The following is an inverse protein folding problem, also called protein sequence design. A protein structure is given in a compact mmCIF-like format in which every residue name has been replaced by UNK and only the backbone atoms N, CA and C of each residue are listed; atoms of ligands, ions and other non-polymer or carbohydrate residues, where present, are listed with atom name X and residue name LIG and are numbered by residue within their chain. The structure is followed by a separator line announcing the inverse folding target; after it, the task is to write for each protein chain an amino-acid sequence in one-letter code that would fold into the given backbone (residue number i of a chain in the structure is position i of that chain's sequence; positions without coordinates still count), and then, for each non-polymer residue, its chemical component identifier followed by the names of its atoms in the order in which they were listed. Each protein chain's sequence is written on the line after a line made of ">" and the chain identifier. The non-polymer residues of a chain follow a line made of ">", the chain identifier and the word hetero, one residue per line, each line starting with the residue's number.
data_IF_064199483498
#
_entry.id   IF_064199483498
#
_cell.length_a   1.000
_cell.length_b   1.000
_cell.length_c   1.000
_cell.angle_alpha   90.00
_cell.angle_beta   90.00
_cell.angle_gamma   90.00
#
_symmetry.space_group_name_H-M   'P 1'
#
loop_
_entity.id
_entity.type
_entity.pdbx_description
1 polymer ?
#
# COMPACT_ATOMS: atom_id res chain seq x y z
N UNK A 1 5.56 18.98 -7.92
CA UNK A 1 5.39 19.85 -8.68
C UNK A 1 4.12 20.43 -7.94
N UNK A 2 3.98 21.45 -7.40
CA UNK A 2 3.31 22.39 -7.30
C UNK A 2 1.80 22.46 -8.40
N UNK A 3 0.43 22.33 -7.98
CA UNK A 3 -0.92 22.69 -8.62
C UNK A 3 -1.24 23.84 -8.14
N UNK A 4 -0.75 24.96 -9.18
CA UNK A 4 -0.99 26.45 -9.06
C UNK A 4 -2.30 26.57 -9.40
N UNK A 5 -3.50 26.91 -8.77
CA UNK A 5 -4.57 26.83 -8.94
C UNK A 5 -4.71 28.42 -9.36
N UNK A 6 -5.45 28.97 -10.51
CA UNK A 6 -5.93 29.95 -11.25
C UNK A 6 -7.78 30.23 -11.46
N UNK A 7 -7.22 32.02 -10.96
CA UNK A 7 -8.78 32.08 -11.14
C UNK A 7 -9.23 33.51 -12.14
N UNK A 8 -9.79 33.21 -13.19
CA UNK A 8 -9.92 33.80 -14.24
C UNK A 8 -11.24 35.37 -14.20
N UNK A 9 -11.36 36.47 -14.47
CA UNK A 9 -12.17 37.63 -14.51
C UNK A 9 -11.70 38.59 -15.92
N UNK A 10 -12.26 38.47 -16.85
CA UNK A 10 -12.07 39.01 -18.40
C UNK A 10 -10.61 38.81 -18.96
N UNK A 11 -9.84 40.39 -18.95
CA UNK A 11 -8.61 40.09 -19.10
C UNK A 11 -7.50 39.54 -18.29
N UNK A 12 -8.12 39.49 -16.99
CA UNK A 12 -7.34 39.33 -15.76
C UNK A 12 -7.16 38.26 -15.25
N UNK A 13 -6.22 37.74 -14.76
CA UNK A 13 -5.98 36.13 -13.53
C UNK A 13 -5.40 36.20 -12.91
N UNK A 14 -5.86 35.67 -11.98
CA UNK A 14 -5.25 35.73 -10.01
C UNK A 14 -4.74 34.05 -10.42
N UNK A 15 -3.51 34.24 -9.23
CA UNK A 15 -2.80 33.04 -9.18
C UNK A 15 -2.70 33.15 -7.62
N UNK A 16 -3.15 32.04 -6.70
CA UNK A 16 -2.97 32.38 -5.26
C UNK A 16 -1.90 32.61 -4.58
N UNK A 17 -1.81 33.29 -3.69
CA UNK A 17 -0.66 33.71 -2.77
C UNK A 17 0.47 34.73 -3.26
N UNK A 18 0.22 35.91 -4.31
CA UNK A 18 1.43 36.99 -4.03
C UNK A 18 1.37 37.25 -5.59
N UNK A 19 1.38 36.30 -6.40
CA UNK A 19 1.61 37.14 -7.79
C UNK A 19 1.04 37.39 -8.73
N UNK A 20 0.48 38.67 -9.39
CA UNK A 20 -0.23 39.36 -10.80
C UNK A 20 0.49 38.41 -11.55
N UNK A 21 -0.29 38.34 -12.57
CA UNK A 21 0.01 37.87 -13.89
C UNK A 21 -0.85 38.26 -15.15
N UNK A 22 -0.62 38.60 -16.47
CA UNK A 22 -1.12 39.42 -17.22
C UNK A 22 -1.59 38.48 -18.46
N UNK A 23 -2.50 38.29 -19.01
CA UNK A 23 -2.94 37.83 -20.38
C UNK A 23 -2.55 38.08 -21.28
N UNK A 24 -1.82 37.41 -22.35
CA UNK A 24 -0.98 38.36 -23.41
C UNK A 24 -1.58 37.81 -24.55
N UNK A 25 -2.38 36.59 -25.14
CA UNK A 25 -2.81 36.25 -26.35
C UNK A 25 -3.76 34.79 -26.04
N UNK A 26 -4.99 35.32 -26.87
CA UNK A 26 -6.10 33.56 -26.81
C UNK A 26 -5.19 33.11 -27.44
N UNK A 27 -4.79 31.00 -27.41
CA UNK A 27 -4.89 30.58 -28.40
C UNK A 27 -5.87 29.83 -28.46
N UNK A 28 -6.93 29.97 -28.73
CA UNK A 28 -8.55 29.17 -28.76
C UNK A 28 -9.24 29.44 -27.78
N UNK A 29 -10.51 28.31 -27.88
CA UNK A 29 -11.90 28.26 -26.95
C UNK A 29 -10.98 28.73 -25.16
N UNK A 30 -9.97 28.05 -25.11
CA UNK A 30 -10.03 27.43 -23.59
C UNK A 30 -8.36 27.72 -23.18
N UNK A 31 -7.56 28.27 -23.91
CA UNK A 31 -6.03 28.22 -23.78
C UNK A 31 -5.47 29.57 -23.31
N UNK A 32 -4.50 29.90 -22.73
CA UNK A 32 -4.35 31.31 -22.75
C UNK A 32 -2.89 31.70 -22.00
N UNK A 33 -1.95 32.19 -22.84
CA UNK A 33 -0.69 32.49 -22.52
C UNK A 33 -0.83 33.79 -21.29
N UNK A 34 0.15 33.27 -20.33
CA UNK A 34 0.42 34.15 -19.34
C UNK A 34 1.29 34.34 -18.54
N UNK A 35 1.91 35.50 -18.07
CA UNK A 35 3.43 36.29 -17.74
C UNK A 35 3.07 35.87 -16.44
N UNK A 36 4.39 35.48 -15.86
CA UNK A 36 3.99 35.56 -14.45
C UNK A 36 5.71 35.65 -14.25
N UNK A 37 6.23 36.92 -13.53
CA UNK A 37 7.60 37.63 -13.34
C UNK A 37 8.50 37.27 -14.13
N UNK A 38 8.18 37.84 -15.51
CA UNK A 38 9.02 37.69 -16.60
C UNK A 38 9.17 36.52 -17.36
N UNK A 39 8.36 35.17 -17.08
CA UNK A 39 8.31 33.99 -17.93
C UNK A 39 6.89 34.02 -18.43
N UNK A 40 6.99 33.04 -19.15
CA UNK A 40 5.61 32.83 -20.07
C UNK A 40 5.45 31.44 -19.94
N UNK A 41 3.90 31.70 -20.00
CA UNK A 41 3.40 30.02 -19.36
C UNK A 41 1.87 29.69 -20.18
N UNK A 42 1.64 28.72 -20.45
CA UNK A 42 0.30 27.96 -20.84
C UNK A 42 -0.41 27.31 -20.16
N UNK A 43 -1.64 27.92 -20.08
CA UNK A 43 -2.93 27.74 -19.11
C UNK A 43 -3.87 27.11 -19.60
N UNK A 44 -4.43 25.90 -19.55
CA UNK A 44 -5.74 25.75 -19.65
C UNK A 44 -6.60 25.39 -18.98
N UNK A 45 -8.07 25.55 -19.31
CA UNK A 45 -9.51 25.43 -18.40
C UNK A 45 -9.89 24.41 -17.69
N UNK A 46 -9.35 23.57 -18.63
CA UNK A 46 -10.08 21.89 -17.99
C UNK A 46 -9.55 21.44 -16.90
N UNK A 47 -7.94 21.49 -16.81
CA UNK A 47 -7.54 20.91 -15.78
C UNK A 47 -6.11 21.58 -14.86
N UNK A 48 -6.24 22.00 -13.48
CA UNK A 48 -5.52 23.24 -12.72
C UNK A 48 -4.00 22.93 -13.18
N UNK A 49 -3.11 22.79 -14.11
CA UNK A 49 -2.00 22.92 -14.32
C UNK A 49 -1.51 24.12 -15.05
N UNK A 50 -0.67 24.67 -14.78
CA UNK A 50 0.36 25.00 -15.41
C UNK A 50 1.63 24.28 -15.86
N UNK A 51 1.29 24.53 -17.13
CA UNK A 51 2.72 23.76 -17.47
C UNK A 51 3.99 24.82 -17.99
N UNK A 52 5.41 24.74 -17.56
CA UNK A 52 6.32 25.19 -18.10
C UNK A 52 6.70 25.14 -19.54
N UNK A 53 7.23 25.78 -20.28
CA UNK A 53 7.66 25.83 -21.87
C UNK A 53 8.96 25.66 -21.49
N UNK A 54 10.14 25.47 -22.24
CA UNK A 54 11.37 25.36 -21.82
C UNK A 54 11.70 26.25 -23.52
N UNK A 55 12.44 27.42 -23.45
CA UNK A 55 12.84 27.72 -25.11
C UNK A 55 13.76 26.74 -25.51
N UNK A 56 12.75 26.52 -26.44
CA UNK A 56 13.67 25.81 -27.59
C UNK A 56 14.54 26.28 -28.23
N UNK A 57 16.00 25.99 -28.07
CA UNK A 57 16.99 26.79 -28.95
C UNK A 57 18.06 25.53 -29.07
N UNK A 58 17.81 25.13 -30.39
CA UNK A 58 18.45 24.57 -31.41
C UNK A 58 19.99 24.10 -31.28
N UNK A 59 20.30 22.57 -31.18
CA UNK A 59 21.34 21.81 -31.42
C UNK A 59 22.50 22.60 -31.93
N UNK A 60 23.61 22.49 -30.59
CA UNK A 60 25.07 22.24 -30.87
C UNK A 60 25.69 21.81 -30.02
N UNK A 61 26.41 20.32 -30.46
CA UNK A 61 27.18 19.63 -29.90
C UNK A 61 28.62 20.56 -29.16
N UNK A 62 28.91 20.03 -27.73
CA UNK A 62 30.61 21.00 -28.00
C UNK A 62 30.82 19.68 -26.46
N UNK A 63 31.44 18.39 -26.48
CA UNK A 63 32.35 17.74 -25.28
C UNK A 63 33.00 18.54 -24.46
N UNK A 64 32.67 18.59 -22.78
CA UNK A 64 34.05 18.46 -22.24
C UNK A 64 33.78 18.07 -20.69
N UNK A 65 34.73 17.26 -20.14
CA UNK A 65 34.50 17.16 -18.76
C UNK A 65 35.03 18.14 -17.98
N UNK A 66 34.30 18.47 -16.92
CA UNK A 66 35.14 18.74 -15.51
C UNK A 66 35.04 18.66 -14.51
N UNK A 67 35.52 18.40 -13.77
CA UNK A 67 35.40 17.63 -12.31
C UNK A 67 35.01 18.55 -11.00
N UNK A 68 34.62 18.39 -10.51
CA UNK A 68 33.91 18.95 -9.19
C UNK A 68 34.68 18.08 -8.03
N UNK A 69 34.99 18.69 -7.44
CA UNK A 69 36.16 18.80 -6.39
C UNK A 69 35.22 18.85 -5.15
N UNK A 70 35.36 18.10 -4.08
CA UNK A 70 34.30 18.38 -2.88
C UNK A 70 35.59 18.92 -2.10
N UNK A 71 36.02 20.25 -2.15
CA UNK A 71 36.43 20.83 -0.49
C UNK A 71 36.17 20.88 0.89
N UNK A 72 36.54 20.28 1.49
CA UNK A 72 36.12 20.39 2.86
C UNK A 72 36.49 18.87 3.95
N UNK A 73 38.09 18.32 3.91
CA UNK A 73 38.08 17.17 4.31
C UNK A 73 39.65 17.86 4.94
N UNK A 74 39.99 18.38 6.40
CA UNK A 74 41.25 18.38 6.33
C UNK A 74 41.54 17.25 6.99
N UNK A 75 42.92 16.68 6.52
CA UNK A 75 43.79 15.85 7.60
C UNK A 75 43.71 14.05 7.01
N UNK A 76 44.34 13.49 6.38
CA UNK A 76 44.96 12.44 6.44
C UNK A 76 45.10 11.66 7.80
N UNK A 77 44.34 10.96 8.39
CA UNK A 77 44.52 9.96 9.26
C UNK A 77 43.28 8.72 9.34
N UNK A 78 44.48 7.58 9.09
CA UNK A 78 43.36 6.13 9.33
C UNK A 78 43.19 6.27 10.72
N UNK A 79 42.06 6.68 11.04
CA UNK A 79 41.32 6.54 12.65
C UNK A 79 40.06 6.01 12.02
N UNK A 80 39.81 4.75 13.18
CA UNK A 80 38.38 4.69 13.02
C UNK A 80 37.42 5.27 12.85
N UNK A 81 37.35 6.71 13.42
CA UNK A 81 36.27 7.96 13.54
C UNK A 81 37.03 8.87 12.82
N UNK A 82 36.52 9.40 12.04
CA UNK A 82 36.85 11.00 11.06
C UNK A 82 35.96 11.90 12.34
N UNK A 83 36.85 13.45 12.17
CA UNK A 83 36.20 14.59 12.77
C UNK A 83 35.50 15.06 11.77
N UNK A 84 33.34 14.91 12.59
CA UNK A 84 32.45 15.52 11.71
C UNK A 84 32.44 16.81 11.94
N UNK A 85 32.45 17.39 11.15
CA UNK A 85 31.79 19.13 11.20
C UNK A 85 29.68 19.23 11.51
N UNK A 86 29.18 20.30 12.17
CA UNK A 86 28.10 19.95 12.75
C UNK A 86 27.08 20.30 11.85
N UNK A 87 27.64 20.77 10.59
CA UNK A 87 26.97 21.17 9.75
C UNK A 87 27.17 19.75 8.16
N UNK A 88 27.80 19.39 8.26
CA UNK A 88 27.65 17.61 7.72
C UNK A 88 26.94 16.83 8.48
N UNK A 89 26.56 16.92 9.92
CA UNK A 89 25.39 15.87 10.67
C UNK A 89 24.20 16.74 10.00
N UNK A 90 24.27 17.95 10.28
CA UNK A 90 22.70 18.84 9.51
C UNK A 90 22.57 18.69 8.26
N UNK A 91 23.58 18.53 7.22
CA UNK A 91 23.32 18.03 6.10
C UNK A 91 23.11 16.23 5.62
N UNK A 92 23.60 15.63 6.50
CA UNK A 92 22.71 14.09 6.61
C UNK A 92 21.12 14.77 7.14
N UNK A 93 20.94 14.49 7.75
CA UNK A 93 19.78 15.11 8.41
C UNK A 93 18.74 15.38 7.30
N UNK A 94 19.34 16.46 7.06
CA UNK A 94 18.54 16.98 6.28
C UNK A 94 18.06 16.31 4.43
N UNK A 95 18.87 16.03 4.43
CA UNK A 95 19.09 15.18 3.08
C UNK A 95 18.20 13.47 3.15
N UNK A 96 17.54 13.07 4.55
CA UNK A 96 16.50 12.23 4.67
C UNK A 96 15.34 12.86 4.22
N UNK A 97 15.03 14.15 4.35
CA UNK A 97 13.36 14.46 4.00
C UNK A 97 12.87 14.13 2.67
N UNK A 98 11.50 13.00 2.81
CA UNK A 98 11.11 13.31 1.97
C UNK A 98 10.30 14.38 1.18
N UNK A 99 10.43 15.12 0.20
CA UNK A 99 9.67 16.19 -0.01
C UNK A 99 7.93 16.23 -0.63
N UNK A 100 7.72 14.87 -0.52
CA UNK A 100 6.12 14.45 -0.22
C UNK A 100 5.63 14.64 1.06
N UNK A 101 6.28 14.24 2.05
CA UNK A 101 6.32 14.20 3.80
C UNK A 101 5.66 15.62 3.84
N UNK A 102 6.95 16.68 3.45
CA UNK A 102 7.22 18.12 3.79
C UNK A 102 5.95 19.00 3.02
N UNK A 103 5.63 18.29 2.39
CA UNK A 103 4.44 19.19 1.29
C UNK A 103 3.01 18.97 2.43
N UNK A 104 2.52 17.41 2.59
CA UNK A 104 1.84 16.79 3.29
C UNK A 104 1.53 17.31 4.98
N UNK A 105 2.85 17.58 5.66
CA UNK A 105 2.96 18.38 6.85
C UNK A 105 2.63 19.70 6.95
N UNK A 106 2.72 20.08 5.71
CA UNK A 106 2.90 21.77 5.44
C UNK A 106 1.12 21.60 5.20
N UNK A 107 0.16 21.37 4.26
CA UNK A 107 -1.06 20.92 4.00
C UNK A 107 -2.02 20.94 5.42
N UNK A 108 -1.26 19.86 5.77
CA UNK A 108 -2.65 19.23 7.24
C UNK A 108 -2.18 20.45 8.23
N UNK A 109 -0.79 21.32 8.33
CA UNK A 109 -0.40 22.33 9.76
C UNK A 109 -1.01 23.59 8.98
N UNK A 110 -1.55 23.85 7.99
CA UNK A 110 -2.22 25.02 7.33
C UNK A 110 -3.71 24.66 7.78
N UNK A 111 -4.25 23.45 7.59
CA UNK A 111 -5.27 23.07 7.81
C UNK A 111 -6.22 23.74 9.07
N UNK A 112 -5.27 23.21 10.29
CA UNK A 112 -5.04 23.22 11.99
C UNK A 112 -5.07 24.67 11.77
N UNK A 113 -4.11 25.45 11.42
CA UNK A 113 -3.80 27.09 11.20
C UNK A 113 -5.22 27.70 11.00
N UNK A 114 -6.09 27.47 9.64
CA UNK A 114 -6.90 27.47 9.60
C UNK A 114 -8.08 27.86 10.15
N UNK A 115 -8.58 26.67 11.06
CA UNK A 115 -9.17 26.05 11.93
C UNK A 115 -8.60 27.11 12.91
N UNK A 116 -7.75 27.54 13.48
CA UNK A 116 -7.92 27.48 14.89
C UNK A 116 -7.92 29.53 14.80
N UNK A 117 -7.55 29.94 13.43
CA UNK A 117 -7.90 31.40 12.56
C UNK A 117 -9.86 31.29 12.90
N UNK A 118 -9.85 30.22 11.86
CA UNK A 118 -11.68 30.63 12.34
C UNK A 118 -12.10 30.56 13.60
N UNK A 119 -11.56 30.60 14.76
CA UNK A 119 -11.30 30.35 16.26
C UNK A 119 -11.21 31.60 16.74
N UNK A 120 -10.97 32.69 16.20
CA UNK A 120 -10.26 34.39 16.72
C UNK A 120 -9.04 34.31 17.31
N UNK A 121 -8.03 32.91 17.36
CA UNK A 121 -7.00 32.65 17.21
C UNK A 121 -6.00 32.24 16.25
N UNK A 122 -4.63 33.63 16.27
CA UNK A 122 -3.69 33.55 15.40
C UNK A 122 -2.60 33.58 16.08
N UNK A 123 -2.32 32.27 16.89
CA UNK A 123 -1.26 32.15 17.67
C UNK A 123 -0.88 30.59 16.74
N UNK A 124 0.93 30.81 16.50
CA UNK A 124 1.45 29.50 15.90
C UNK A 124 1.20 28.56 16.28
N UNK A 125 1.01 27.68 16.22
CA UNK A 125 0.97 26.31 16.60
C UNK A 125 1.19 25.62 17.89
N UNK A 126 2.83 25.93 17.43
CA UNK A 126 3.98 25.42 18.74
C UNK A 126 3.96 26.72 19.69
N UNK A 127 3.46 27.81 19.31
CA UNK A 127 2.97 28.77 20.67
C UNK A 127 1.61 28.97 21.61
N UNK A 128 0.85 28.04 21.10
CA UNK A 128 -0.11 27.30 21.98
C UNK A 128 0.50 26.50 23.28
N UNK A 129 -0.02 26.98 24.82
CA UNK A 129 0.31 26.31 25.47
C UNK A 129 -0.32 24.63 25.26
N UNK A 130 0.46 23.61 26.10
CA UNK A 130 -0.28 22.18 25.64
C UNK A 130 -1.79 21.57 26.13
N UNK A 131 -2.35 22.20 26.79
CA UNK A 131 -3.46 22.10 27.52
C UNK A 131 -4.97 22.91 26.56
N UNK A 132 -4.51 24.02 26.02
CA UNK A 132 -5.27 24.70 25.15
C UNK A 132 -4.77 23.76 23.59
N UNK A 133 -3.60 23.42 23.75
CA UNK A 133 -3.23 22.96 21.72
C UNK A 133 -4.30 21.91 22.34
N UNK A 134 -4.63 20.92 22.79
CA UNK A 134 -5.19 19.48 23.43
C UNK A 134 -6.79 19.52 23.04
N UNK A 135 -7.33 20.67 23.88
CA UNK A 135 -8.80 21.28 23.61
C UNK A 135 -8.88 21.66 22.02
N UNK A 136 -8.16 22.14 21.20
CA UNK A 136 -8.09 23.32 20.09
C UNK A 136 -8.12 21.64 19.31
N UNK A 137 -7.20 20.95 19.25
CA UNK A 137 -7.70 19.36 18.45
C UNK A 137 -8.52 18.81 18.82
N UNK A 138 -8.93 18.55 19.84
CA UNK A 138 -10.21 18.11 19.96
C UNK A 138 -11.71 18.44 19.40
N UNK A 139 -11.84 20.10 19.52
CA UNK A 139 -12.64 20.55 18.75
C UNK A 139 -12.35 19.98 17.00
N UNK A 140 -10.99 20.48 16.71
CA UNK A 140 -10.64 19.88 15.25
C UNK A 140 -10.92 19.07 14.74
N UNK A 141 -10.58 17.69 15.61
CA UNK A 141 -10.79 16.16 14.84
C UNK A 141 -12.62 16.03 15.10
N UNK A 142 -13.35 16.60 15.59
CA UNK A 142 -14.66 16.57 15.11
C UNK A 142 -15.34 17.47 14.30
N UNK A 143 -14.97 18.72 14.08
CA UNK A 143 -15.53 19.18 13.45
C UNK A 143 -14.70 19.58 11.40
N UNK A 144 -13.94 19.14 11.76
CA UNK A 144 -12.66 18.75 9.95
C UNK A 144 -13.79 18.04 9.45
N UNK A 145 -13.66 18.54 8.10
CA UNK A 145 -14.40 18.22 6.95
C UNK A 145 -13.67 18.39 5.65
N UNK A 146 -13.76 18.00 4.54
CA UNK A 146 -13.30 18.19 3.31
C UNK A 146 -13.93 19.41 2.76
N UNK A 147 -13.71 19.35 1.51
CA UNK A 147 -14.02 21.13 1.01
C UNK A 147 -15.31 20.58 0.46
N UNK A 148 -15.92 19.55 0.33
CA UNK A 148 -17.57 19.31 -0.08
C UNK A 148 -18.15 19.18 1.11
N UNK A 149 -17.90 19.34 1.84
CA UNK A 149 -18.81 19.14 3.31
C UNK A 149 -18.50 17.49 4.03
N UNK A 150 -18.06 16.60 3.23
CA UNK A 150 -18.29 15.49 3.66
C UNK A 150 -16.98 14.87 4.89
N UNK A 151 -17.19 14.08 5.82
CA UNK A 151 -16.46 13.68 6.65
C UNK A 151 -15.31 13.06 6.22
N UNK A 152 -14.18 13.41 6.65
CA UNK A 152 -12.85 12.29 6.68
C UNK A 152 -12.85 11.15 6.86
N UNK A 153 -11.88 10.43 6.01
CA UNK A 153 -11.44 8.57 6.32
C UNK A 153 -10.80 8.88 7.53
N UNK A 154 -10.71 7.73 8.34
CA UNK A 154 -9.69 7.19 9.32
C UNK A 154 -8.83 7.22 9.06
N UNK A 155 -8.15 7.30 8.54
CA UNK A 155 -6.69 6.82 8.03
C UNK A 155 -6.20 8.68 7.27
N UNK A 156 -6.83 9.20 7.10
CA UNK A 156 -6.81 10.52 6.47
C UNK A 156 -6.81 11.47 7.87
N UNK A 157 -7.65 11.82 9.10
CA UNK A 157 -7.75 12.04 10.61
C UNK A 157 -6.45 11.55 10.80
N UNK A 158 -6.04 10.32 11.35
CA UNK A 158 -4.71 10.04 11.74
C UNK A 158 -3.43 10.33 11.29
N UNK A 159 -2.96 11.14 9.74
CA UNK A 159 -2.56 10.85 8.89
C UNK A 159 -2.06 12.74 9.22
N UNK A 160 -3.29 13.28 9.72
CA UNK A 160 -3.33 14.63 9.78
C UNK A 160 -2.65 14.90 11.82
N UNK A 161 -3.01 14.17 11.88
CA UNK A 161 -2.49 13.95 13.64
C UNK A 161 -0.72 13.70 13.33
N UNK A 162 -0.49 13.25 12.86
CA UNK A 162 1.09 12.28 12.50
C UNK A 162 1.51 14.01 11.74
N UNK A 163 1.24 14.49 10.98
CA UNK A 163 1.55 15.70 10.34
C UNK A 163 2.06 16.59 11.80
N UNK A 164 1.30 16.98 12.63
CA UNK A 164 1.22 17.74 13.37
C UNK A 164 1.50 17.32 14.23
N UNK A 165 2.04 16.17 14.82
CA UNK A 165 2.90 15.63 15.87
C UNK A 165 4.42 16.11 15.12
N UNK A 166 4.98 15.94 13.81
CA UNK A 166 5.95 15.99 13.12
C UNK A 166 6.52 17.49 13.57
N UNK A 167 5.60 18.47 13.19
CA UNK A 167 5.47 19.85 12.91
C UNK A 167 6.03 20.02 14.91
N UNK A 168 5.35 19.54 15.42
CA UNK A 168 5.79 20.77 17.09
C UNK A 168 6.99 19.79 17.21
N UNK A 169 7.14 18.24 16.55
CA UNK A 169 8.61 18.02 17.05
C UNK A 169 9.85 19.16 16.15
N UNK A 170 9.40 19.40 15.16
CA UNK A 170 10.62 20.51 14.62
C UNK A 170 10.45 21.56 15.20
N UNK A 171 9.84 21.89 15.80
CA UNK A 171 9.62 23.12 16.78
C UNK A 171 10.43 23.16 18.24
N UNK A 172 10.95 21.94 18.27
CA UNK A 172 11.30 21.71 19.65
C UNK A 172 9.75 22.07 20.74
N UNK A 173 8.42 21.70 20.85
CA UNK A 173 7.32 21.99 21.65
C UNK A 173 7.56 21.31 22.82
N UNK A 174 8.17 20.45 23.01
CA UNK A 174 8.48 19.78 24.54
C UNK A 174 7.23 18.70 24.92
N UNK A 175 6.47 18.49 24.06
CA UNK A 175 5.08 17.62 24.49
C UNK A 175 5.16 17.16 23.25
N UNK A 176 4.83 15.91 23.58
CA UNK A 176 4.03 15.05 22.27
C UNK A 176 2.82 14.38 22.09
N UNK A 177 1.97 14.37 20.99
CA UNK A 177 0.54 14.03 21.24
C UNK A 177 0.20 12.86 21.28
N UNK A 178 1.54 11.67 20.85
CA UNK A 178 1.18 10.62 21.18
C UNK A 178 1.36 10.23 22.57
N UNK A 179 2.18 10.51 23.39
CA UNK A 179 2.10 9.82 24.86
C UNK A 179 1.98 11.00 25.92
N UNK A 180 2.30 12.19 25.91
CA UNK A 180 2.03 13.08 26.70
C UNK A 180 1.17 13.47 27.43
N UNK A 181 1.02 13.31 28.49
CA UNK A 181 -0.01 12.93 29.45
C UNK A 181 -1.24 14.91 28.99
N UNK A 182 -0.90 15.49 28.82
CA UNK A 182 -1.46 16.75 28.02
C UNK A 182 -2.25 16.39 26.89
N UNK A 183 -2.17 15.47 26.44
CA UNK A 183 -3.03 15.25 24.85
C UNK A 183 -3.65 14.13 25.52
N UNK A 184 -4.35 13.60 26.19
CA UNK A 184 -4.91 12.13 26.95
C UNK A 184 -6.35 12.53 26.40
N UNK A 185 -7.19 13.98 26.28
CA UNK A 185 -8.60 14.11 25.49
C UNK A 185 -7.88 13.76 24.13
N UNK A 186 -7.34 14.64 23.80
CA UNK A 186 -7.24 13.59 21.99
C UNK A 186 -7.24 13.10 21.55
N UNK A 187 -6.78 12.13 22.10
CA UNK A 187 -6.53 10.70 21.81
C UNK A 187 -7.42 9.82 22.53
N UNK A 188 -8.27 9.92 23.53
CA UNK A 188 -9.54 9.80 23.38
C UNK A 188 -11.46 10.15 22.33
N UNK A 189 -10.94 11.69 22.13
CA UNK A 189 -11.59 12.00 21.22
C UNK A 189 -11.03 11.51 19.72
N UNK A 190 -9.91 11.18 19.09
CA UNK A 190 -9.55 10.79 18.52
C UNK A 190 -10.21 9.66 17.97
N UNK A 191 -10.24 8.48 19.25
CA UNK A 191 -10.51 6.89 19.10
C UNK A 191 -11.84 6.66 18.94
N UNK A 192 -12.34 7.95 20.06
CA UNK A 192 -14.47 7.93 19.64
C UNK A 192 -14.63 8.25 18.17
N UNK A 193 -14.25 9.13 17.46
CA UNK A 193 -14.33 9.52 15.96
C UNK A 193 -13.97 8.83 15.58
N UNK A 194 -13.30 7.76 15.41
CA UNK A 194 -12.25 6.71 14.69
C UNK A 194 -13.89 5.66 14.84
N UNK A 195 -13.93 5.64 16.05
CA UNK A 195 -15.13 4.34 16.48
C UNK A 195 -16.32 4.90 15.14
N UNK A 196 -16.86 6.05 15.41
CA UNK A 196 -17.99 6.94 14.78
C UNK A 196 -17.64 6.86 13.17
N UNK A 197 -16.73 7.16 12.60
CA UNK A 197 -16.62 6.83 11.09
C UNK A 197 -16.58 5.20 10.88
N UNK A 198 -16.15 4.35 11.87
CA UNK A 198 -15.83 2.75 11.38
C UNK A 198 -17.37 2.24 11.33
N UNK A 199 -18.39 3.02 12.15
CA UNK A 199 -19.65 2.74 12.47
C UNK A 199 -20.64 3.10 11.02
N UNK A 200 -20.59 4.33 10.74
CA UNK A 200 -21.13 5.24 9.35
C UNK A 200 -20.37 4.67 8.26
N UNK A 201 -19.65 3.40 7.94
CA UNK A 201 -19.01 2.70 6.70
C UNK A 201 -17.49 3.10 6.12
N UNK A 202 -17.53 4.66 6.91
CA UNK A 202 -16.33 5.19 6.31
C UNK A 202 -14.70 4.87 6.34
N UNK A 203 -15.04 3.34 6.55
CA UNK A 203 -13.38 3.09 6.70
C UNK A 203 -13.30 1.39 5.94
N UNK A 204 -14.27 1.57 5.28
CA UNK A 204 -14.36 0.54 4.07
C UNK A 204 -13.45 0.75 3.00
N UNK A 205 -12.42 0.50 2.57
CA UNK A 205 -11.58 0.64 1.19
C UNK A 205 -12.23 0.30 0.22
N UNK A 206 -12.62 1.34 -0.98
CA UNK A 206 -12.81 1.36 -2.09
C UNK A 206 -12.50 0.11 -2.82
N UNK A 207 -11.41 -0.26 -2.54
CA UNK A 207 -11.14 -1.71 -2.92
C UNK A 207 -11.11 -2.59 -1.98
N UNK A 208 -12.43 -2.51 -1.46
CA UNK A 208 -12.43 -3.94 -0.54
C UNK A 208 -12.59 -5.40 -1.37
N UNK A 209 -11.59 -6.64 -0.63
CA UNK A 209 -12.03 -7.90 -1.67
C UNK A 209 -13.50 -8.24 -0.61
N UNK A 210 -14.52 -8.17 -1.93
CA UNK A 210 -15.99 -8.44 -1.02
C UNK A 210 -15.20 -10.16 -0.95
N UNK A 211 -16.23 -10.93 -0.10
CA UNK A 211 -16.26 -12.25 0.28
C UNK A 211 -16.83 -12.94 -1.19
N UNK A 212 -16.36 -14.00 -1.77
CA UNK A 212 -17.04 -14.74 -2.79
C UNK A 212 -18.34 -15.40 -2.22
N UNK A 213 -18.97 -15.30 -3.34
CA UNK A 213 -20.32 -15.67 -2.75
C UNK A 213 -20.80 -17.31 -2.61
N UNK A 214 -22.10 -17.57 -2.02
CA UNK A 214 -22.28 -19.22 -2.13
C UNK A 214 -22.46 -19.05 -4.08
N UNK A 215 -23.07 -18.67 -4.79
CA UNK A 215 -23.64 -18.72 -5.80
C UNK A 215 -22.43 -18.97 -7.27
N UNK A 216 -21.57 -17.31 -6.02
CA UNK A 216 -20.53 -17.26 -7.21
C UNK A 216 -19.33 -18.40 -7.51
N UNK A 217 -19.36 -19.69 -6.09
CA UNK A 217 -18.57 -20.66 -6.15
C UNK A 217 -19.05 -21.96 -7.09
N UNK A 218 -20.64 -21.59 -6.82
CA UNK A 218 -21.34 -22.63 -7.73
C UNK A 218 -21.47 -22.35 -9.45
N UNK A 219 -21.25 -21.20 -9.60
CA UNK A 219 -20.98 -20.72 -10.78
C UNK A 219 -19.89 -21.09 -11.34
N UNK A 220 -18.59 -21.22 -10.28
CA UNK A 220 -17.50 -21.65 -10.08
C UNK A 220 -16.95 -23.43 -11.12
N UNK A 221 -18.01 -24.10 -10.36
CA UNK A 221 -17.91 -25.43 -10.36
C UNK A 221 -18.68 -25.97 -11.83
N UNK A 222 -20.24 -25.12 -12.31
CA UNK A 222 -21.13 -25.04 -13.41
C UNK A 222 -19.77 -24.38 -14.43
N UNK A 223 -19.16 -23.58 -14.16
CA UNK A 223 -17.97 -23.61 -15.51
C UNK A 223 -17.25 -24.58 -16.03
N UNK A 224 -16.84 -25.28 -14.91
CA UNK A 224 -15.78 -26.62 -14.66
C UNK A 224 -14.24 -25.95 -14.34
N UNK A 225 -14.42 -24.53 -13.75
CA UNK A 225 -13.41 -24.19 -13.44
C UNK A 225 -12.74 -24.57 -12.10
N UNK A 226 -13.73 -25.27 -11.09
CA UNK A 226 -13.49 -26.13 -10.60
C UNK A 226 -14.00 -27.24 -11.09
N UNK A 227 -13.42 -28.59 -9.85
CA UNK A 227 -13.48 -30.10 -10.82
C UNK A 227 -12.04 -30.39 -11.25
N UNK A 228 -12.59 -31.74 -11.35
CA UNK A 228 -11.44 -32.74 -12.21
C UNK A 228 -11.46 -32.61 -13.91
N UNK A 229 -12.17 -32.09 -14.03
CA UNK A 229 -12.63 -32.07 -15.53
C UNK A 229 -11.30 -32.12 -16.52
N UNK A 230 -10.18 -31.24 -16.06
CA UNK A 230 -8.84 -30.98 -16.60
C UNK A 230 -7.73 -30.69 -15.95
N UNK A 231 -6.59 -30.68 -16.41
CA UNK A 231 -5.76 -30.37 -15.64
C UNK A 231 -5.47 -29.06 -14.88
N UNK A 232 -5.52 -28.14 -15.58
CA UNK A 232 -6.12 -26.49 -15.16
C UNK A 232 -6.93 -26.22 -13.78
N UNK A 233 -8.63 -26.88 -14.11
CA UNK A 233 -9.60 -27.24 -13.23
C UNK A 233 -8.61 -28.08 -11.84
N UNK A 234 -8.68 -29.21 -11.77
CA UNK A 234 -7.52 -29.63 -10.46
C UNK A 234 -6.66 -28.89 -9.99
N UNK A 235 -5.91 -27.92 -10.39
CA UNK A 235 -4.61 -26.88 -9.95
C UNK A 235 -5.62 -25.50 -9.28
N UNK A 236 -6.91 -25.49 -10.13
CA UNK A 236 -7.87 -24.22 -9.53
C UNK A 236 -8.20 -25.02 -7.99
N UNK A 237 -8.87 -25.83 -8.44
CA UNK A 237 -9.55 -26.27 -7.40
C UNK A 237 -8.53 -26.76 -5.72
N UNK A 238 -7.33 -27.39 -6.23
CA UNK A 238 -6.35 -27.52 -5.19
C UNK A 238 -6.28 -26.14 -4.73
N UNK A 239 -5.73 -25.08 -5.69
CA UNK A 239 -5.18 -23.83 -4.80
C UNK A 239 -6.66 -23.04 -3.83
N UNK A 240 -8.17 -23.66 -4.71
CA UNK A 240 -9.04 -22.90 -3.84
C UNK A 240 -8.99 -23.35 -2.67
N UNK A 241 -9.33 -24.86 -2.02
CA UNK A 241 -9.47 -25.64 -1.01
C UNK A 241 -7.94 -25.30 -0.21
N UNK A 242 -6.74 -24.68 -0.38
CA UNK A 242 -5.59 -24.58 0.10
C UNK A 242 -5.77 -23.19 0.39
N UNK A 243 -6.32 -22.58 -0.57
CA UNK A 243 -6.89 -21.27 0.18
C UNK A 243 -7.81 -20.81 1.40
N UNK A 244 -8.69 -21.87 1.16
CA UNK A 244 -9.79 -21.96 2.08
C UNK A 244 -9.81 -22.53 3.30
N UNK A 245 -8.97 -24.05 3.23
CA UNK A 245 -8.86 -24.93 4.45
C UNK A 245 -7.63 -24.45 4.77
N UNK A 246 -6.56 -24.16 4.52
CA UNK A 246 -5.43 -24.50 4.82
C UNK A 246 -4.95 -22.88 5.07
N UNK A 247 -6.00 -21.90 5.16
CA UNK A 247 -6.08 -20.72 4.96
C UNK A 247 -4.53 -19.82 4.15
N UNK A 248 -3.95 -20.05 2.99
CA UNK A 248 -3.30 -19.49 2.33
C UNK A 248 -3.75 -18.46 1.68
N UNK A 249 -2.79 -17.45 1.92
CA UNK A 249 -3.22 -16.02 1.38
C UNK A 249 -2.50 -15.55 0.40
N UNK A 250 -1.28 -15.49 0.54
CA UNK A 250 0.21 -15.13 -0.59
C UNK A 250 0.03 -16.07 -1.63
N UNK A 251 0.50 -15.75 -2.99
CA UNK A 251 0.83 -16.25 -4.13
C UNK A 251 2.42 -16.82 -3.88
N UNK A 252 3.20 -16.23 -3.14
CA UNK A 252 4.19 -16.40 -2.92
C UNK A 252 4.29 -18.24 -1.96
N UNK A 253 3.11 -17.44 -0.77
CA UNK A 253 3.24 -19.11 -0.19
C UNK A 253 2.55 -20.26 -0.96
N UNK A 254 1.72 -19.79 -1.35
CA UNK A 254 1.33 -21.33 -2.94
C UNK A 254 2.52 -21.59 -3.51
N UNK A 255 3.14 -20.79 -3.91
CA UNK A 255 4.02 -21.09 -4.63
C UNK A 255 5.73 -21.96 -4.20
N UNK A 256 5.85 -21.70 -2.87
CA UNK A 256 6.88 -22.31 -2.20
C UNK A 256 6.27 -23.63 -1.76
N UNK A 257 4.65 -23.78 -1.91
CA UNK A 257 4.04 -24.97 -0.75
C UNK A 257 5.42 -25.95 -1.71
N UNK A 258 5.49 -27.25 -1.11
CA UNK A 258 6.13 -28.01 -1.26
C UNK A 258 4.96 -29.55 -1.10
N UNK A 259 5.61 -30.50 -1.82
CA UNK A 259 4.47 -32.15 -2.13
C UNK A 259 4.63 -32.02 -0.89
N UNK A 260 5.77 -32.71 0.15
CA UNK A 260 5.54 -32.80 1.35
C UNK A 260 5.04 -32.15 2.73
N UNK A 261 4.75 -30.85 2.46
CA UNK A 261 3.79 -29.87 3.15
C UNK A 261 2.47 -30.23 3.86
N UNK A 262 1.63 -31.38 2.68
CA UNK A 262 0.54 -31.66 3.40
C UNK A 262 0.95 -33.61 2.51
N UNK A 263 0.01 -34.11 4.07
CA UNK A 263 0.39 -35.59 4.35
C UNK A 263 -1.11 -35.93 4.42
N UNK A 264 -1.44 -37.05 3.94
CA UNK A 264 -2.68 -38.07 4.04
C UNK A 264 -2.78 -38.46 5.30
N UNK A 265 -3.52 -38.41 6.46
CA UNK A 265 -3.51 -39.07 7.68
C UNK A 265 -4.90 -39.48 8.34
N UNK A 266 -5.49 -40.25 8.63
CA UNK A 266 -6.73 -40.95 9.27
C UNK A 266 -6.67 -39.35 10.43
N UNK A 267 -8.15 -39.06 10.56
CA UNK A 267 -8.11 -38.11 12.21
C UNK A 267 -8.79 -39.04 13.29
N UNK A 268 -8.56 -38.35 13.93
CA UNK A 268 -8.69 -38.74 15.39
C UNK A 268 -9.90 -39.65 15.98
N UNK A 269 -10.76 -40.34 14.94
CA UNK A 269 -11.61 -41.00 14.94
C UNK A 269 -10.87 -42.56 14.22
N UNK A 270 -9.63 -42.23 13.42
CA UNK A 270 -9.19 -43.37 12.72
C UNK A 270 -9.56 -44.20 11.46
N UNK A 271 -10.52 -43.73 11.48
CA UNK A 271 -11.99 -43.79 10.42
C UNK A 271 -12.11 -42.54 9.04
N UNK A 272 -11.81 -41.64 9.38
CA UNK A 272 -11.94 -40.31 8.02
C UNK A 272 -10.72 -40.15 7.94
N UNK A 273 -10.52 -40.06 6.16
CA UNK A 273 -9.32 -39.74 5.80
C UNK A 273 -9.33 -37.96 5.96
N UNK A 274 -7.71 -37.38 5.91
CA UNK A 274 -7.61 -35.80 6.07
C UNK A 274 -6.86 -35.48 5.26
N UNK A 275 -6.59 -34.07 4.83
CA UNK A 275 -5.25 -33.72 4.51
C UNK A 275 -4.16 -32.76 5.78
N UNK A 276 -3.60 -33.01 5.84
CA UNK A 276 -2.88 -31.94 6.92
C UNK A 276 -1.83 -31.34 6.51
N UNK A 277 -1.57 -30.10 6.50
CA UNK A 277 -0.61 -29.11 6.06
C UNK A 277 0.58 -28.60 7.51
N UNK A 278 1.30 -29.07 7.05
CA UNK A 278 2.93 -28.53 7.23
C UNK A 278 3.18 -27.24 7.16
N UNK A 279 2.72 -25.97 8.13
CA UNK A 279 3.26 -24.51 7.53
C UNK A 279 4.68 -24.22 7.58
N UNK A 280 5.51 -23.74 6.94
CA UNK A 280 6.30 -23.75 6.77
C UNK A 280 6.45 -21.89 7.38
N UNK A 281 7.41 -21.17 6.96
CA UNK A 281 7.48 -19.81 6.94
C UNK A 281 6.08 -18.63 6.26
N UNK A 282 5.44 -18.40 6.81
CA UNK A 282 4.26 -17.30 6.14
C UNK A 282 4.44 -16.03 6.34
N UNK A 283 3.82 -14.88 5.97
CA UNK A 283 3.59 -13.65 6.06
C UNK A 283 3.39 -13.23 7.39
N UNK A 284 2.96 -14.18 8.15
CA UNK A 284 2.31 -13.68 9.59
C UNK A 284 3.45 -14.64 10.60
N UNK A 285 4.67 -15.41 10.43
CA UNK A 285 4.75 -16.58 10.89
C UNK A 285 6.29 -16.67 10.36
N UNK A 286 7.26 -15.43 10.28
CA UNK A 286 8.44 -15.49 9.93
C UNK A 286 9.73 -16.66 10.85
N UNK A 287 9.53 -16.98 11.61
CA UNK A 287 10.46 -17.57 12.46
C UNK A 287 11.10 -16.90 13.49
N UNK A 288 10.81 -15.89 13.55
CA UNK A 288 12.01 -15.13 14.42
C UNK A 288 11.23 -15.39 15.75
N UNK A 289 9.95 -15.63 16.37
CA UNK A 289 9.31 -15.84 17.53
C UNK A 289 9.14 -17.09 17.07
N UNK A 290 9.71 -18.06 17.73
CA UNK A 290 9.67 -19.62 18.17
C UNK A 290 8.10 -19.62 19.05
N UNK A 291 7.50 -18.82 19.93
CA UNK A 291 5.72 -18.68 20.58
C UNK A 291 5.19 -18.79 18.86
N UNK A 292 5.26 -18.10 17.73
CA UNK A 292 4.40 -17.48 16.85
C UNK A 292 3.90 -18.56 16.12
N UNK A 293 3.37 -19.99 16.55
CA UNK A 293 3.31 -21.44 15.90
C UNK A 293 1.56 -21.34 15.20
N UNK A 294 1.23 -21.77 15.12
CA UNK A 294 -0.32 -22.21 14.55
C UNK A 294 -0.58 -23.03 16.08
N UNK A 295 -1.49 -22.34 16.74
CA UNK A 295 -2.33 -23.30 17.61
C UNK A 295 -2.96 -24.78 17.43
N UNK A 296 -3.40 -24.43 15.64
CA UNK A 296 -3.85 -25.87 15.68
C UNK A 296 -3.80 -26.15 14.09
N UNK A 297 -3.03 -27.47 14.00
CA UNK A 297 -2.80 -27.58 12.70
C UNK A 297 -3.95 -27.59 11.42
N UNK A 298 -3.70 -27.24 10.31
CA UNK A 298 -4.90 -27.00 9.65
C UNK A 298 -4.82 -28.25 8.75
N UNK A 299 -6.13 -28.86 8.47
CA UNK A 299 -6.76 -30.21 8.03
C UNK A 299 -7.51 -29.55 7.23
N UNK A 300 -8.45 -30.67 5.87
CA UNK A 300 -9.51 -31.20 5.02
C UNK A 300 -9.32 -32.28 5.33
N UNK A 301 -11.02 -32.74 5.85
CA UNK A 301 -10.96 -34.08 5.71
C UNK A 301 -11.96 -34.37 4.15
N UNK A 302 -12.30 -35.73 4.19
CA UNK A 302 -13.38 -36.20 3.25
C UNK A 302 -14.31 -36.15 3.27
N UNK A 303 -14.80 -36.19 2.21
CA UNK A 303 -16.43 -35.63 2.10
C UNK A 303 -17.09 -37.05 1.16
N UNK A 304 -17.55 -37.84 2.33
CA UNK A 304 -17.87 -38.91 1.92
C UNK A 304 -19.38 -38.70 1.24
N UNK A 305 -19.88 -37.94 1.32
CA UNK A 305 -21.27 -37.73 0.82
C UNK A 305 -21.32 -37.11 -0.37
N UNK A 306 -19.95 -36.61 -1.41
CA UNK A 306 -19.45 -35.96 -2.61
C UNK A 306 -18.35 -36.20 -2.47
N UNK A 307 -18.11 -36.97 -3.30
CA UNK A 307 -16.75 -37.24 -4.00
C UNK A 307 -16.14 -36.62 -4.89
N UNK A 308 -17.32 -35.66 -5.90
CA UNK A 308 -16.64 -34.56 -6.83
C UNK A 308 -16.06 -33.74 -6.17
N UNK A 309 -16.86 -33.08 -5.06
CA UNK A 309 -16.31 -32.09 -4.33
C UNK A 309 -15.31 -32.31 -3.06
N UNK A 310 -14.95 -33.48 -2.94
CA UNK A 310 -13.52 -34.23 -1.80
C UNK A 310 -12.45 -33.95 -2.16
N UNK A 311 -12.11 -32.95 -1.00
CA UNK A 311 -10.65 -32.28 -1.46
C UNK A 311 -9.79 -33.43 -1.02
N UNK A 312 -9.95 -34.76 -0.23
CA UNK A 312 -8.68 -35.55 -0.08
C UNK A 312 -9.44 -36.51 -1.79
N UNK A 313 -10.25 -36.65 -2.35
CA UNK A 313 -10.30 -37.56 -3.53
C UNK A 313 -9.93 -36.94 -4.36
N UNK A 314 -9.77 -35.52 -4.99
CA UNK A 314 -9.35 -34.71 -5.86
C UNK A 314 -7.35 -34.82 -5.73
N UNK A 315 -7.27 -34.40 -4.52
CA UNK A 315 -5.76 -35.02 -4.21
C UNK A 315 -5.43 -36.00 -4.97
N UNK A 316 -5.51 -36.97 -4.12
CA UNK A 316 -5.38 -38.71 -4.69
C UNK A 316 -5.79 -38.84 -6.26
N UNK A 317 -6.65 -38.06 -6.88
CA UNK A 317 -6.08 -37.97 -8.13
C UNK A 317 -4.99 -37.12 -8.68
N UNK A 318 -5.00 -36.13 -8.28
CA UNK A 318 -3.91 -35.42 -8.80
C UNK A 318 -2.81 -35.86 -7.89
N UNK A 319 -2.24 -36.63 -6.74
CA UNK A 319 -1.30 -37.73 -7.17
C UNK A 319 -0.69 -38.57 -7.84
N UNK A 320 -2.05 -39.42 -8.58
CA UNK A 320 -1.94 -40.15 -9.80
C UNK A 320 -1.57 -39.63 -11.14
N UNK A 321 -1.89 -38.30 -11.32
CA UNK A 321 -1.35 -37.75 -12.14
C UNK A 321 -0.12 -36.73 -12.27
N UNK A 322 0.46 -36.39 -11.67
CA UNK A 322 1.52 -36.58 -11.59
C UNK A 322 2.56 -37.27 -12.09
N UNK A 323 3.50 -36.67 -12.87
CA UNK A 323 4.87 -37.42 -13.38
C UNK A 323 5.45 -38.47 -12.33
N UNK A 324 5.99 -39.49 -12.89
CA UNK A 324 6.70 -40.64 -12.01
C UNK A 324 8.06 -40.04 -11.50
N UNK A 325 8.09 -40.21 -10.28
CA UNK A 325 9.69 -39.26 -9.44
C UNK A 325 9.32 -38.08 -9.46
N UNK A 326 8.24 -37.73 -9.18
CA UNK A 326 8.03 -35.95 -9.19
C UNK A 326 6.79 -35.22 -7.59
N UNK A 327 7.03 -36.30 -6.80
CA UNK A 327 5.90 -36.42 -5.83
C UNK A 327 7.24 -36.78 -4.51
N UNK A 328 8.36 -36.23 -4.70
CA UNK A 328 9.26 -36.50 -3.30
C UNK A 328 8.89 -35.32 -2.67
N UNK A 329 8.87 -35.44 -0.75
CA UNK A 329 8.96 -34.44 -0.43
C UNK A 329 9.30 -32.64 -0.51
N UNK A 330 10.47 -32.60 -1.17
CA UNK A 330 10.88 -31.17 -1.52
C UNK A 330 10.86 -30.62 -3.08
N UNK A 331 9.69 -31.59 -3.91
CA UNK A 331 9.61 -31.14 -5.17
C UNK A 331 7.85 -30.15 -4.92
N UNK A 332 7.84 -28.82 -5.46
CA UNK A 332 6.68 -28.44 -5.59
C UNK A 332 5.11 -29.02 -5.57
N UNK A 333 4.81 -28.53 -4.83
CA UNK A 333 3.26 -28.63 -4.93
C UNK A 333 2.40 -28.03 -5.96
N UNK A 334 2.41 -27.29 -6.69
CA UNK A 334 2.09 -27.05 -7.97
C UNK A 334 2.72 -26.70 -8.89
N UNK A 335 2.34 -28.10 -10.21
CA UNK A 335 3.55 -28.14 -11.40
C UNK A 335 2.54 -27.65 -12.53
N UNK A 336 3.09 -27.50 -13.55
CA UNK A 336 2.60 -26.62 -14.82
C UNK A 336 1.62 -27.62 -15.75
N UNK A 337 0.48 -27.58 -15.87
CA UNK A 337 -0.08 -28.39 -16.84
C UNK A 337 0.77 -28.23 -18.12
N UNK A 338 0.24 -29.67 -18.93
CA UNK A 338 0.38 -29.57 -20.10
C UNK A 338 -0.61 -29.42 -21.09
N UNK A 339 0.09 -28.54 -22.12
CA UNK A 339 -0.50 -27.40 -23.39
C UNK A 339 -1.38 -28.36 -24.36
N UNK A 340 -1.50 -29.54 -24.28
CA UNK A 340 -2.12 -30.71 -24.99
C UNK A 340 -3.98 -30.54 -24.57
N UNK A 341 -4.69 -29.85 -25.40
CA UNK A 341 -6.02 -29.50 -25.30
C UNK A 341 -6.55 -30.87 -24.68
N UNK A 342 -6.39 -32.06 -24.90
CA UNK A 342 -7.03 -33.15 -24.88
C UNK A 342 -6.40 -34.20 -24.39
N UNK A 343 -6.24 -34.75 -23.51
CA UNK A 343 -5.33 -35.59 -22.97
C UNK A 343 -6.37 -37.14 -23.53
N UNK A 344 -5.57 -38.14 -24.53
CA UNK A 344 -6.07 -39.45 -24.59
C UNK A 344 -6.06 -40.29 -23.74
N UNK A 345 -6.19 -41.30 -23.60
CA UNK A 345 -5.98 -42.25 -22.49
C UNK A 345 -4.21 -42.78 -21.92
N UNK A 346 -3.51 -42.29 -21.10
CA UNK A 346 -2.34 -42.00 -20.91
C UNK A 346 -1.85 -41.05 -21.39
N UNK A 347 -2.27 -39.83 -21.63
CA UNK A 347 -1.51 -38.43 -22.07
C UNK A 347 -1.32 -38.04 -20.48
N UNK A 348 -0.12 -37.62 -20.38
CA UNK A 348 0.21 -36.84 -19.11
C UNK A 348 -0.20 -35.43 -19.49
N UNK A 349 -1.14 -35.25 -17.88
CA UNK A 349 -1.54 -33.69 -17.75
C UNK A 349 -0.56 -32.59 -16.78
N UNK A 350 0.46 -33.13 -16.61
CA UNK A 350 1.39 -32.27 -15.82
C UNK A 350 2.72 -31.95 -16.12
N UNK A 351 3.33 -30.96 -16.47
CA UNK A 351 4.66 -30.96 -16.65
C UNK A 351 5.92 -31.22 -15.28
N UNK A 352 6.76 -31.84 -15.05
CA UNK A 352 8.74 -31.83 -14.03
C UNK A 352 8.51 -30.48 -14.12
N UNK A 353 7.44 -29.42 -13.95
CA UNK A 353 7.84 -27.62 -13.76
C UNK A 353 7.41 -26.83 -12.83
N UNK A 354 7.45 -26.56 -12.20
CA UNK A 354 6.85 -25.51 -10.83
C UNK A 354 5.78 -23.96 -12.12
N UNK A 355 4.76 -23.81 -11.40
CA UNK A 355 3.60 -23.00 -11.64
C UNK A 355 4.53 -22.04 -11.66
N UNK A 356 4.66 -21.09 -12.48
CA UNK A 356 4.88 -19.46 -12.51
C UNK A 356 6.37 -19.25 -12.86
N UNK A 357 6.85 -20.05 -12.97
CA UNK A 357 7.98 -19.79 -13.74
C UNK A 357 8.38 -20.20 -14.90
N UNK A 358 7.86 -18.95 -15.62
CA UNK A 358 8.59 -19.18 -17.86
C UNK A 358 10.11 -19.18 -17.61
N UNK A 359 10.80 -20.12 -18.15
CA UNK A 359 11.60 -20.79 -18.60
C UNK A 359 11.78 -20.24 -19.62
#
# INVERSE_FOLDING_TARGET
>A
METIKIFHSGDKVSVDLSGQGTVLNSIGVRNYTVEIDGSDYIASVDVDRLQLIKPQNTTTCISNAEKQTCSSLTGSENKRFIKIDENYIDKLLNKQGNPNAARKILFDTNLLHDFISTNNDHRRIHEIPPNELNDILCKFIVSARKLNGGEFENNTLRGIGSSVERYLRSHNYGHTLRESIAFSRYREVMKAKQKELKSLGKGNLPHRSDAITDEEIESLWQAKQLGSTSPQSILNTLWFYNTIHFGLRGSDEHKQMLWGDVELKLDSDGLTECLEFTERVSKTRHGYNSKNVRQITPKMWANSQNKDRCPVELFKLYKSLRPHNFSNPENSFYISCTTVPNPDVGSIWFKRQQVGIQT
#
